data_IF_371410657248
#
_entry.id   IF_371410657248
#
_cell.length_a   1.000
_cell.length_b   1.000
_cell.length_c   1.000
_cell.angle_alpha   90.00
_cell.angle_beta   90.00
_cell.angle_gamma   90.00
#
_symmetry.space_group_name_H-M   'P 1'
#
loop_
_entity.id
_entity.type
_entity.pdbx_description
1 polymer ?
#
# COMPACT_ATOMS: atom_id res chain seq x y z
N UNK A 1 10.18 -6.46 -19.29
CA UNK A 1 11.09 -6.35 -17.94
C UNK A 1 12.69 -6.79 -18.72
N UNK A 2 12.97 -6.32 -19.54
CA UNK A 2 14.56 -6.80 -20.31
C UNK A 2 15.69 -5.59 -20.19
N UNK A 3 14.83 -4.53 -19.88
CA UNK A 3 15.85 -2.93 -19.58
C UNK A 3 15.18 -2.66 -18.62
N UNK A 4 14.46 -3.06 -17.33
CA UNK A 4 14.97 -2.26 -16.01
C UNK A 4 15.83 -2.59 -15.12
N UNK A 5 17.45 -1.26 -14.75
CA UNK A 5 17.95 -1.43 -13.88
C UNK A 5 17.48 -2.00 -12.57
N UNK A 6 18.48 -2.97 -11.94
CA UNK A 6 18.03 -3.55 -10.27
C UNK A 6 17.25 -2.80 -9.91
N UNK A 7 17.64 -1.90 -9.42
CA UNK A 7 17.09 -0.69 -8.48
C UNK A 7 15.61 0.08 -9.11
N UNK A 8 15.25 0.14 -10.50
CA UNK A 8 14.01 0.12 -10.93
C UNK A 8 13.03 -1.05 -11.18
N UNK A 9 13.38 -2.20 -10.78
CA UNK A 9 12.90 -3.37 -10.28
C UNK A 9 12.48 -3.38 -9.09
N UNK A 10 13.06 -3.01 -7.93
CA UNK A 10 12.70 -3.00 -6.33
C UNK A 10 11.95 -2.32 -6.71
N UNK A 11 12.19 -0.86 -7.06
CA UNK A 11 11.27 0.26 -6.75
C UNK A 11 9.62 0.07 -7.05
N UNK A 12 9.68 -0.57 -8.68
CA UNK A 12 9.05 -1.27 -9.12
C UNK A 12 7.84 -2.33 -8.03
N UNK A 13 8.71 -3.36 -7.80
CA UNK A 13 7.43 -4.35 -6.68
C UNK A 13 7.50 -3.38 -5.89
N UNK A 14 8.09 -2.17 -4.91
CA UNK A 14 7.63 -1.77 -3.64
C UNK A 14 6.34 -0.76 -4.19
N UNK A 15 6.12 -0.21 -5.06
CA UNK A 15 5.16 0.34 -5.68
C UNK A 15 3.86 -0.62 -5.68
N UNK A 16 4.01 -1.45 -6.32
CA UNK A 16 2.75 -2.43 -6.37
C UNK A 16 2.68 -2.88 -5.03
N UNK A 17 3.40 -3.24 -4.14
CA UNK A 17 2.87 -3.90 -2.65
C UNK A 17 2.20 -2.57 -2.06
N UNK A 18 3.07 -1.59 -2.07
CA UNK A 18 2.27 -0.20 -1.12
C UNK A 18 0.85 -0.14 -2.21
N UNK A 19 0.67 -0.07 -3.52
CA UNK A 19 -0.25 0.14 -3.69
C UNK A 19 -1.30 -1.21 -3.71
N UNK A 20 -0.99 -2.63 -3.06
CA UNK A 20 -2.05 -3.70 -2.96
C UNK A 20 -2.05 -3.59 -1.53
N UNK A 21 -0.95 -2.61 -0.68
CA UNK A 21 -1.88 -2.75 0.79
C UNK A 21 -2.63 -1.59 1.05
N UNK A 22 -2.76 -0.62 0.12
CA UNK A 22 -3.67 0.60 0.09
C UNK A 22 -5.28 -0.20 -0.29
N UNK A 23 -4.84 -0.92 -1.14
CA UNK A 23 -6.37 -1.36 -1.39
C UNK A 23 -7.14 -2.52 -0.51
N UNK A 24 -6.18 -3.14 -0.14
CA UNK A 24 -6.46 -3.92 1.60
C UNK A 24 -7.02 -3.23 1.98
N UNK A 25 -6.55 -1.51 2.53
CA UNK A 25 -7.14 -0.77 3.39
C UNK A 25 -8.39 -0.51 3.56
N UNK A 26 -8.73 -0.67 1.80
CA UNK A 26 -9.87 0.14 1.55
C UNK A 26 -11.18 -0.95 2.12
N UNK A 27 -11.02 -2.27 2.45
CA UNK A 27 -11.47 -4.04 3.04
C UNK A 27 -11.74 -3.75 4.25
N UNK A 28 -11.30 -2.69 5.18
CA UNK A 28 -10.73 -2.81 5.94
C UNK A 28 -12.19 -2.23 6.85
N UNK A 29 -12.99 -1.65 6.40
CA UNK A 29 -14.10 -1.02 6.92
C UNK A 29 -15.19 -1.79 7.26
N UNK A 30 -15.20 -2.88 6.06
CA UNK A 30 -16.29 -4.00 6.33
C UNK A 30 -15.97 -5.05 7.17
N UNK A 31 -14.80 -4.71 7.99
CA UNK A 31 -14.38 -6.01 8.40
C UNK A 31 -15.00 -5.57 9.94
N UNK A 32 -15.91 -6.42 10.78
CA UNK A 32 -15.78 -6.66 12.11
C UNK A 32 -15.61 -5.87 13.49
N UNK A 33 -15.75 -4.81 14.06
CA UNK A 33 -14.72 -4.31 14.65
C UNK A 33 -14.40 -5.37 15.92
N UNK A 34 -14.39 -6.98 16.01
CA UNK A 34 -13.59 -7.81 16.77
C UNK A 34 -12.57 -7.53 16.59
N UNK A 35 -11.72 -7.52 15.23
CA UNK A 35 -10.08 -7.56 14.73
C UNK A 35 -9.89 -6.25 14.50
N UNK A 36 -10.35 -5.57 14.81
CA UNK A 36 -10.39 -3.85 14.79
C UNK A 36 -8.91 -3.10 15.08
N UNK A 37 -8.27 -4.04 16.14
CA UNK A 37 -7.16 -3.52 17.11
C UNK A 37 -5.62 -3.70 16.23
N UNK A 38 -5.53 -4.88 15.54
CA UNK A 38 -4.12 -5.01 15.00
C UNK A 38 -4.56 -4.23 13.45
N UNK A 39 -6.02 -4.37 13.01
CA UNK A 39 -6.04 -3.19 11.49
C UNK A 39 -6.39 -2.01 11.54
N UNK A 40 -6.51 -1.18 12.90
CA UNK A 40 -6.06 0.50 13.09
C UNK A 40 -4.62 0.56 12.70
N UNK A 41 -3.83 0.03 12.97
CA UNK A 41 -2.28 0.23 12.77
C UNK A 41 -2.27 0.53 10.90
N UNK A 42 -2.63 -0.60 10.37
CA UNK A 42 -2.84 -0.21 8.24
C UNK A 42 -3.80 0.91 8.28
N UNK A 43 -4.74 1.02 9.26
CA UNK A 43 -5.84 2.10 8.96
C UNK A 43 -5.01 3.66 9.42
N UNK A 44 -4.32 3.57 10.13
CA UNK A 44 -3.56 5.20 10.78
C UNK A 44 -2.01 5.30 9.68
N UNK A 45 -2.03 4.44 8.47
CA UNK A 45 -1.21 4.24 7.77
C UNK A 45 -1.49 4.35 6.31
N UNK A 46 -2.94 4.76 6.13
CA UNK A 46 -3.55 4.81 4.96
C UNK A 46 -3.73 6.00 4.09
N UNK A 47 -3.29 7.21 5.16
CA UNK A 47 -2.78 8.83 4.67
C UNK A 47 -1.59 8.83 4.08
N UNK A 48 -0.57 7.89 4.89
CA UNK A 48 0.53 7.69 4.26
C UNK A 48 0.74 6.90 3.07
N UNK A 49 0.35 5.67 2.91
CA UNK A 49 0.20 5.07 2.00
C UNK A 49 -0.07 5.85 0.31
N UNK A 50 -1.75 6.63 0.52
CA UNK A 50 -1.85 7.04 -0.20
C UNK A 50 -0.94 8.15 -0.89
N UNK A 51 -0.38 9.22 0.12
CA UNK A 51 0.83 9.88 -0.23
C UNK A 51 2.01 9.01 -1.62
N UNK A 52 2.44 8.17 -0.86
CA UNK A 52 3.30 7.09 -1.12
C UNK A 52 2.77 7.15 -2.68
N UNK A 53 1.59 6.13 -3.15
CA UNK A 53 0.90 6.02 -4.50
C UNK A 53 0.64 7.29 -5.22
N UNK A 54 0.04 8.39 -5.12
CA UNK A 54 0.44 9.59 -5.84
C UNK A 54 1.74 9.94 -5.87
N UNK A 55 3.00 10.09 -5.15
CA UNK A 55 4.36 10.03 -5.53
C UNK A 55 5.14 9.15 -6.53
N UNK A 56 4.28 7.66 -6.25
CA UNK A 56 4.66 7.21 -7.80
C UNK A 56 3.98 6.66 -9.03
N UNK A 57 3.08 8.02 -8.69
CA UNK A 57 2.14 8.10 -10.07
C UNK A 57 2.63 9.17 -10.52
N UNK A 58 3.31 10.05 -10.45
CA UNK A 58 4.04 11.42 -11.17
C UNK A 58 5.46 11.08 -11.50
#
# INVERSE_FOLDING_TARGET
>A
MKNLKFFEKVVFFLNSVVAFLLLLSYVLPHVPPKTFATLSVLSLGVPFLILLNVLFFV
#
